data_IF_210492692539
#
_entry.id   IF_210492692539
#
_cell.length_a   1.000
_cell.length_b   1.000
_cell.length_c   1.000
_cell.angle_alpha   90.00
_cell.angle_beta   90.00
_cell.angle_gamma   90.00
#
_symmetry.space_group_name_H-M   'P 1'
#
loop_
_entity.id
_entity.type
_entity.pdbx_description
1 polymer ?
#
# COMPACT_ATOMS: atom_id res chain seq x y z
N UNK A 1 2.75 -42.38 8.14
CA UNK A 1 4.33 -42.48 8.56
C UNK A 1 4.66 -41.12 7.92
N UNK A 2 3.82 -40.02 6.91
CA UNK A 2 4.77 -38.94 6.95
C UNK A 2 4.10 -38.01 7.65
N UNK A 3 3.17 -38.33 8.66
CA UNK A 3 3.14 -36.95 9.84
C UNK A 3 3.61 -37.31 11.11
N UNK A 4 4.45 -38.30 11.24
CA UNK A 4 5.21 -38.59 12.81
C UNK A 4 6.72 -38.37 12.74
N UNK A 5 6.77 -37.56 14.20
CA UNK A 5 8.03 -37.06 14.01
C UNK A 5 8.56 -37.39 15.68
N UNK A 6 10.02 -37.60 15.53
CA UNK A 6 10.49 -37.83 16.75
C UNK A 6 11.23 -36.66 17.14
N UNK A 7 10.90 -36.58 18.52
CA UNK A 7 11.66 -34.84 19.06
C UNK A 7 12.92 -35.17 19.90
N UNK A 8 13.49 -34.12 20.36
CA UNK A 8 15.02 -34.43 20.73
C UNK A 8 14.88 -35.20 22.29
N UNK A 9 14.02 -35.40 22.57
CA UNK A 9 13.38 -35.84 24.33
C UNK A 9 13.94 -37.53 24.30
N UNK A 10 13.38 -38.11 22.94
CA UNK A 10 13.54 -39.37 22.04
C UNK A 10 15.21 -39.54 22.13
N UNK A 11 16.01 -38.60 21.53
CA UNK A 11 17.19 -38.75 20.96
C UNK A 11 18.11 -38.53 22.67
N UNK A 12 17.71 -37.88 23.52
CA UNK A 12 18.32 -37.71 24.53
C UNK A 12 17.93 -38.99 25.69
N UNK A 13 16.73 -39.49 25.68
CA UNK A 13 16.50 -41.05 26.59
C UNK A 13 17.31 -41.46 25.73
N UNK A 14 17.21 -41.65 24.39
CA UNK A 14 18.26 -42.92 24.06
C UNK A 14 19.85 -42.90 24.10
N UNK A 15 19.99 -42.12 24.70
CA UNK A 15 21.77 -41.24 24.59
C UNK A 15 21.66 -41.54 25.88
N UNK A 16 21.12 -41.65 27.07
CA UNK A 16 21.01 -42.10 28.31
C UNK A 16 20.98 -43.22 28.57
N UNK A 17 20.27 -43.92 27.47
CA UNK A 17 19.99 -45.52 27.16
C UNK A 17 21.74 -46.12 27.06
N UNK A 18 22.14 -45.52 26.47
CA UNK A 18 23.47 -45.96 25.25
C UNK A 18 24.51 -45.74 26.43
N UNK A 19 24.68 -44.45 27.41
CA UNK A 19 25.66 -44.27 28.49
C UNK A 19 25.24 -45.77 29.15
N UNK A 20 24.18 -45.88 30.02
CA UNK A 20 24.15 -47.07 30.66
C UNK A 20 24.79 -48.46 30.06
N UNK A 21 24.50 -48.66 28.84
CA UNK A 21 25.17 -49.79 27.93
C UNK A 21 26.63 -49.64 28.01
N UNK A 22 27.42 -48.44 28.43
CA UNK A 22 28.53 -48.03 28.25
C UNK A 22 29.11 -48.27 29.78
N UNK A 23 28.25 -48.19 30.68
CA UNK A 23 28.57 -48.42 31.89
C UNK A 23 28.14 -49.67 32.08
N UNK A 24 27.63 -51.01 31.48
CA UNK A 24 27.17 -52.08 32.07
C UNK A 24 28.57 -52.84 31.64
N UNK A 25 29.56 -52.35 31.19
CA UNK A 25 30.72 -52.94 30.85
C UNK A 25 31.35 -52.94 31.96
N UNK A 26 31.51 -52.06 32.96
CA UNK A 26 32.28 -51.98 33.72
C UNK A 26 31.08 -52.65 34.97
N UNK A 27 29.99 -52.31 35.17
CA UNK A 27 29.23 -52.90 36.08
C UNK A 27 28.52 -53.86 35.57
N UNK A 28 28.21 -55.28 35.42
CA UNK A 28 27.10 -56.07 34.80
C UNK A 28 26.04 -55.73 35.43
N UNK A 29 25.64 -55.22 36.52
CA UNK A 29 24.42 -54.99 37.52
C UNK A 29 23.32 -53.86 36.10
N UNK A 30 24.35 -52.82 35.56
CA UNK A 30 23.88 -51.97 34.74
C UNK A 30 23.27 -52.51 33.39
N UNK A 31 23.57 -53.85 32.81
CA UNK A 31 22.98 -54.48 31.81
C UNK A 31 21.78 -54.53 32.22
N UNK A 32 20.91 -54.91 33.07
CA UNK A 32 19.76 -55.33 33.31
C UNK A 32 18.90 -53.44 33.14
N UNK A 33 19.51 -52.83 33.71
CA UNK A 33 18.84 -51.58 33.93
C UNK A 33 18.90 -50.92 32.58
N UNK A 34 19.27 -50.73 31.68
CA UNK A 34 19.97 -50.68 30.60
C UNK A 34 18.88 -51.54 29.63
N UNK A 35 18.43 -52.82 29.43
CA UNK A 35 17.50 -53.05 28.82
C UNK A 35 16.26 -52.20 29.37
N UNK A 36 16.42 -52.54 30.97
CA UNK A 36 14.53 -52.10 31.08
C UNK A 36 14.19 -50.83 30.81
N UNK A 37 15.04 -50.10 30.77
CA UNK A 37 15.46 -48.40 30.39
C UNK A 37 14.64 -48.54 28.99
N UNK A 38 15.44 -49.32 28.02
CA UNK A 38 15.19 -49.47 26.85
C UNK A 38 13.79 -49.81 26.21
N UNK A 39 13.15 -51.11 27.21
CA UNK A 39 12.07 -51.06 26.47
C UNK A 39 10.99 -50.33 27.12
N UNK A 40 11.03 -49.55 28.52
CA UNK A 40 10.43 -48.23 28.79
C UNK A 40 10.18 -47.21 28.07
N UNK A 41 11.54 -46.61 27.52
CA UNK A 41 11.43 -45.74 26.50
C UNK A 41 10.46 -46.11 25.04
N UNK A 42 10.74 -47.53 24.61
CA UNK A 42 10.13 -47.81 23.77
C UNK A 42 8.46 -48.18 23.93
N UNK A 43 8.29 -48.48 24.92
CA UNK A 43 6.67 -48.44 25.38
C UNK A 43 6.47 -47.60 25.65
N UNK A 44 6.92 -46.17 26.36
CA UNK A 44 6.25 -44.64 26.16
C UNK A 44 6.64 -44.07 25.00
N UNK A 45 7.48 -44.14 24.06
CA UNK A 45 7.08 -43.56 22.61
C UNK A 45 5.58 -44.64 21.78
N UNK A 46 5.83 -45.92 22.35
CA UNK A 46 4.69 -46.36 21.68
C UNK A 46 3.08 -45.73 22.28
N UNK A 47 3.03 -46.11 23.74
CA UNK A 47 1.79 -45.07 24.09
C UNK A 47 1.59 -43.75 23.57
N UNK A 48 2.49 -43.09 23.71
CA UNK A 48 2.47 -41.56 22.91
C UNK A 48 2.57 -41.40 21.26
N UNK A 49 2.76 -41.92 20.43
CA UNK A 49 2.05 -42.22 19.35
C UNK A 49 0.77 -42.95 19.58
N UNK A 50 0.30 -43.71 20.16
CA UNK A 50 -0.96 -44.03 19.91
C UNK A 50 -1.84 -43.26 20.35
N UNK A 51 -1.61 -42.71 21.57
CA UNK A 51 -2.83 -41.77 21.97
C UNK A 51 -2.57 -40.51 20.94
N UNK A 52 -1.87 -39.70 20.06
CA UNK A 52 -1.58 -38.95 19.64
C UNK A 52 -2.31 -39.30 17.80
N UNK A 53 -2.19 -40.42 17.46
CA UNK A 53 -2.87 -41.39 16.42
C UNK A 53 -4.47 -41.50 16.66
N UNK A 54 -4.74 -41.98 17.75
CA UNK A 54 -6.06 -42.70 17.78
C UNK A 54 -6.87 -41.81 17.34
N UNK A 55 -6.96 -40.34 17.93
CA UNK A 55 -7.89 -39.37 17.27
C UNK A 55 -7.37 -38.45 15.46
N UNK A 56 -8.24 -39.20 14.63
CA UNK A 56 -7.66 -38.58 13.32
C UNK A 56 -8.19 -36.84 13.13
N UNK A 57 -8.98 -36.26 13.81
CA UNK A 57 -9.05 -35.27 14.27
C UNK A 57 -9.13 -34.66 15.32
N UNK A 58 -7.43 -34.91 16.02
CA UNK A 58 -6.56 -34.42 17.55
C UNK A 58 -7.28 -32.87 17.01
N UNK A 59 -6.44 -32.32 16.07
CA UNK A 59 -7.04 -30.67 16.40
C UNK A 59 -7.69 -30.36 15.12
N UNK A 60 -8.18 -29.14 15.10
CA UNK A 60 -9.25 -28.32 13.99
C UNK A 60 -7.95 -26.65 13.87
N UNK A 61 -7.85 -26.43 13.12
CA UNK A 61 -7.28 -25.30 12.69
C UNK A 61 -7.75 -24.67 11.67
N UNK A 62 -7.76 -23.15 11.61
CA UNK A 62 -7.89 -21.98 10.74
C UNK A 62 -7.21 -20.99 10.93
N UNK A 63 -6.64 -20.15 9.81
CA UNK A 63 -6.07 -19.30 9.40
C UNK A 63 -7.33 -18.05 8.64
N UNK A 64 -7.49 -17.23 9.63
CA UNK A 64 -8.60 -15.99 8.87
C UNK A 64 -7.77 -14.95 8.93
N UNK A 65 -7.44 -14.91 7.46
CA UNK A 65 -7.22 -13.96 6.57
C UNK A 65 -8.14 -12.56 6.24
N UNK A 66 -7.76 -11.19 6.21
CA UNK A 66 -8.43 -10.27 5.67
C UNK A 66 -8.90 -10.81 4.27
N UNK A 67 -9.98 -9.40 4.07
CA UNK A 67 -10.31 -9.85 2.24
C UNK A 67 -9.44 -9.26 1.85
N UNK A 68 -8.81 -8.60 1.94
CA UNK A 68 -7.58 -7.83 0.93
C UNK A 68 -6.24 -7.27 2.29
N UNK A 69 -5.06 -6.88 1.31
CA UNK A 69 -4.27 -7.16 2.04
C UNK A 69 -3.89 -5.37 1.75
N UNK A 70 -3.28 -4.61 2.60
CA UNK A 70 -3.18 -2.77 2.55
C UNK A 70 -1.72 -2.80 2.21
N UNK A 71 -1.18 -2.09 0.93
CA UNK A 71 0.36 -2.30 0.75
C UNK A 71 0.50 -1.27 1.39
N UNK A 72 2.07 -1.58 2.54
CA UNK A 72 2.45 -0.70 3.37
C UNK A 72 1.96 -0.47 4.72
N UNK A 73 1.30 -1.06 4.94
CA UNK A 73 0.43 -0.78 6.65
C UNK A 73 0.31 -2.44 7.19
N UNK A 74 0.14 -2.24 8.54
CA UNK A 74 0.45 -3.54 9.48
C UNK A 74 -0.83 -4.28 9.25
N UNK A 75 -1.01 -5.16 8.47
CA UNK A 75 -2.12 -6.68 8.21
C UNK A 75 -2.19 -7.40 9.26
N UNK A 76 -3.36 -7.51 10.18
CA UNK A 76 -3.54 -8.45 11.06
C UNK A 76 -4.12 -10.05 10.30
N UNK A 77 -2.98 -11.14 10.65
CA UNK A 77 -3.56 -12.65 10.26
C UNK A 77 -4.08 -13.44 11.76
N UNK A 78 -5.04 -13.99 11.39
CA UNK A 78 -4.81 -14.60 12.56
C UNK A 78 -5.33 -16.06 12.29
N UNK A 79 -5.25 -17.04 13.72
CA UNK A 79 -5.27 -18.20 13.25
C UNK A 79 -5.90 -18.56 14.47
N UNK A 80 -6.99 -19.75 14.54
CA UNK A 80 -7.55 -20.36 15.46
C UNK A 80 -7.27 -21.78 15.16
N UNK A 81 -6.77 -22.26 16.55
CA UNK A 81 -6.92 -23.77 16.62
C UNK A 81 -7.62 -24.43 17.87
N UNK A 82 -8.17 -24.99 17.49
CA UNK A 82 -9.10 -26.13 18.60
C UNK A 82 -8.49 -27.27 18.99
N UNK A 83 -8.57 -27.67 20.36
CA UNK A 83 -7.68 -28.76 20.78
C UNK A 83 -9.12 -29.84 21.01
N UNK A 84 -8.86 -30.83 20.49
CA UNK A 84 -9.92 -31.81 20.29
C UNK A 84 -9.30 -33.22 21.21
N UNK A 85 -8.29 -33.27 21.43
CA UNK A 85 -7.83 -34.05 22.49
C UNK A 85 -8.40 -34.16 23.89
N UNK A 86 -8.30 -34.96 24.50
CA UNK A 86 -8.86 -34.89 25.82
C UNK A 86 -7.48 -34.82 26.82
N UNK A 87 -6.45 -34.26 26.66
CA UNK A 87 -5.30 -33.59 27.47
C UNK A 87 -4.56 -32.31 26.97
N UNK A 88 -3.81 -31.95 27.83
CA UNK A 88 -3.48 -30.54 27.21
C UNK A 88 -2.06 -30.52 26.26
N UNK A 89 -2.34 -29.53 25.29
CA UNK A 89 -1.51 -30.36 23.78
C UNK A 89 -0.13 -29.11 23.85
N UNK A 90 1.24 -29.13 23.62
CA UNK A 90 2.31 -28.34 23.42
C UNK A 90 2.00 -28.35 21.42
N UNK A 91 1.72 -26.87 21.08
CA UNK A 91 1.78 -26.92 19.74
C UNK A 91 2.97 -25.66 19.38
N UNK A 92 3.41 -26.30 18.50
CA UNK A 92 4.64 -25.60 16.98
C UNK A 92 3.55 -25.23 15.73
N UNK A 93 3.65 -24.22 16.13
CA UNK A 93 2.63 -23.80 14.79
C UNK A 93 3.74 -23.07 13.89
N UNK A 94 3.80 -23.40 12.23
CA UNK A 94 4.42 -22.83 11.50
C UNK A 94 3.89 -22.45 9.91
N UNK A 95 3.22 -21.09 9.88
CA UNK A 95 2.90 -20.69 8.61
C UNK A 95 3.68 -20.60 7.45
N UNK A 96 3.14 -21.33 6.82
CA UNK A 96 4.14 -21.08 5.42
C UNK A 96 3.79 -19.75 4.85
N UNK A 97 4.15 -18.44 4.99
CA UNK A 97 3.80 -17.12 4.78
C UNK A 97 4.57 -16.91 3.35
N UNK A 98 4.03 -15.95 2.76
CA UNK A 98 4.47 -15.83 1.04
C UNK A 98 5.84 -15.37 0.90
N UNK A 99 6.81 -16.05 0.13
CA UNK A 99 8.34 -15.53 -0.16
C UNK A 99 8.53 -14.01 -0.30
N UNK A 100 7.83 -13.63 -0.61
CA UNK A 100 7.56 -12.13 -0.37
C UNK A 100 8.09 -10.98 0.70
N UNK A 101 7.23 -11.71 1.83
CA UNK A 101 7.54 -11.27 2.98
C UNK A 101 9.03 -11.52 4.11
N UNK A 102 9.81 -12.60 3.11
CA UNK A 102 10.98 -12.84 3.67
C UNK A 102 11.33 -13.53 5.39
N UNK A 103 9.87 -13.79 5.65
CA UNK A 103 10.09 -14.30 7.09
C UNK A 103 9.96 -15.39 7.35
N UNK A 104 11.49 -16.00 6.91
CA UNK A 104 11.81 -17.77 6.85
C UNK A 104 11.33 -18.93 8.28
N UNK A 105 12.08 -17.67 9.20
CA UNK A 105 11.75 -18.51 10.94
C UNK A 105 10.61 -18.37 11.47
N UNK A 106 9.01 -18.23 10.82
CA UNK A 106 7.99 -18.13 11.70
C UNK A 106 7.50 -19.41 12.73
N UNK A 107 8.15 -19.25 13.84
CA UNK A 107 7.45 -20.75 14.53
C UNK A 107 6.79 -19.66 15.52
N UNK A 108 5.81 -20.67 15.98
CA UNK A 108 4.64 -20.14 17.51
C UNK A 108 5.07 -21.45 18.10
N UNK A 109 4.73 -20.98 19.26
CA UNK A 109 4.79 -22.20 20.19
C UNK A 109 3.43 -21.96 21.72
N UNK A 110 2.47 -22.49 21.73
CA UNK A 110 1.76 -22.26 22.54
C UNK A 110 1.45 -23.64 22.63
N UNK A 111 1.02 -23.84 24.04
CA UNK A 111 0.24 -25.03 25.26
C UNK A 111 -1.14 -24.17 24.98
N UNK A 112 -2.27 -25.20 24.60
CA UNK A 112 -3.59 -25.86 24.50
C UNK A 112 -4.22 -26.26 25.43
N UNK A 113 -5.05 -25.96 26.29
CA UNK A 113 -5.80 -27.18 26.89
C UNK A 113 -6.85 -27.89 26.16
N UNK A 114 -7.08 -29.21 26.88
CA UNK A 114 -8.16 -30.04 26.57
C UNK A 114 -9.43 -29.23 26.21
N UNK A 115 -9.78 -29.64 24.92
CA UNK A 115 -11.36 -29.41 24.20
C UNK A 115 -11.36 -27.44 24.19
N UNK A 116 -10.41 -26.96 24.53
CA UNK A 116 -10.44 -25.50 24.20
C UNK A 116 -9.82 -25.12 22.96
N UNK A 117 -9.81 -23.72 22.87
CA UNK A 117 -9.67 -22.92 21.61
C UNK A 117 -8.50 -21.89 21.96
N UNK A 118 -7.71 -22.02 21.35
CA UNK A 118 -6.47 -20.72 21.24
C UNK A 118 -6.21 -20.07 19.82
N UNK A 119 -6.60 -18.70 19.92
CA UNK A 119 -6.20 -17.81 19.54
C UNK A 119 -5.19 -16.77 19.12
N UNK A 120 -4.82 -16.70 18.38
CA UNK A 120 -3.36 -15.76 18.19
C UNK A 120 -3.25 -15.55 16.63
N UNK A 121 -2.29 -14.14 17.02
CA UNK A 121 -2.40 -13.13 15.77
C UNK A 121 -1.44 -12.51 15.55
N UNK A 122 -0.62 -12.57 14.26
CA UNK A 122 0.76 -11.57 13.66
C UNK A 122 0.32 -10.59 12.34
N UNK A 123 1.26 -9.77 12.46
CA UNK A 123 1.36 -8.90 11.55
C UNK A 123 2.18 -8.98 10.73
N UNK A 124 1.63 -8.72 9.05
CA UNK A 124 2.58 -9.19 7.72
C UNK A 124 2.14 -7.43 7.59
N UNK A 125 3.35 -6.72 6.88
CA UNK A 125 3.20 -5.74 6.21
C UNK A 125 4.03 -6.12 4.77
N UNK A 126 2.83 -5.57 3.99
CA UNK A 126 3.38 -6.28 2.46
C UNK A 126 4.00 -4.44 1.55
N UNK A 127 5.25 -5.41 1.55
CA UNK A 127 5.90 -4.12 0.66
C UNK A 127 5.79 -4.08 -1.06
N UNK A 128 4.58 -5.03 -1.32
CA UNK A 128 4.67 -5.04 -2.91
C UNK A 128 2.97 -5.33 -3.04
N UNK A 129 2.42 -4.95 -4.12
CA UNK A 129 1.58 -4.49 -4.82
C UNK A 129 1.43 -6.28 -5.28
N UNK A 130 0.50 -6.99 -5.39
CA UNK A 130 -0.11 -8.02 -6.05
C UNK A 130 -0.88 -9.24 -5.10
N UNK A 131 -0.76 -10.91 -5.95
CA UNK A 131 -1.18 -11.26 -5.18
C UNK A 131 -0.18 -11.74 -4.35
N UNK A 132 -0.56 -12.44 -3.32
CA UNK A 132 0.11 -12.95 -2.50
C UNK A 132 -0.08 -14.52 -2.12
N UNK A 133 0.35 -15.48 -2.21
CA UNK A 133 -0.32 -17.27 -2.00
C UNK A 133 0.67 -17.53 -0.79
N UNK A 134 -0.29 -17.71 -0.02
CA UNK A 134 0.14 -18.45 1.56
C UNK A 134 0.08 -20.06 1.24
N UNK A 135 1.55 -20.49 1.46
CA UNK A 135 1.60 -21.97 1.89
C UNK A 135 0.83 -22.22 2.74
N UNK A 136 1.19 -23.84 3.20
CA UNK A 136 0.22 -24.54 3.98
C UNK A 136 0.46 -24.16 5.50
N UNK A 137 -0.87 -24.32 6.46
CA UNK A 137 -0.79 -23.93 7.96
C UNK A 137 -0.21 -25.06 8.53
N UNK A 138 0.93 -25.71 9.36
CA UNK A 138 1.21 -26.37 9.57
C UNK A 138 1.47 -26.79 10.95
N UNK A 139 0.85 -27.42 12.04
CA UNK A 139 0.93 -27.78 13.50
C UNK A 139 1.60 -29.01 13.78
N UNK A 140 2.58 -28.79 14.56
CA UNK A 140 3.22 -30.04 15.11
C UNK A 140 2.51 -30.38 16.62
N UNK A 141 1.87 -31.06 17.40
CA UNK A 141 0.89 -31.46 18.25
C UNK A 141 2.24 -32.58 18.90
N UNK A 142 2.15 -32.19 19.98
CA UNK A 142 3.25 -32.75 20.85
C UNK A 142 1.89 -33.43 22.24
N UNK A 143 2.17 -34.59 22.98
CA UNK A 143 1.43 -34.94 24.24
C UNK A 143 2.42 -34.37 24.94
N UNK A 144 1.86 -34.40 26.39
CA UNK A 144 2.42 -34.44 27.54
C UNK A 144 3.83 -35.04 27.60
N UNK A 145 4.00 -36.21 27.06
CA UNK A 145 4.70 -37.53 27.28
C UNK A 145 6.21 -36.72 26.44
N UNK A 146 5.25 -36.24 24.85
CA UNK A 146 6.74 -35.46 24.18
C UNK A 146 8.01 -36.00 23.40
N UNK A 147 7.45 -37.40 23.27
CA UNK A 147 8.71 -38.36 22.46
C UNK A 147 8.42 -38.18 20.82
N UNK A 148 7.14 -38.13 20.95
CA UNK A 148 6.76 -38.08 19.22
C UNK A 148 5.66 -36.77 18.99
N UNK A 149 5.86 -35.99 17.75
CA UNK A 149 5.47 -35.13 17.40
C UNK A 149 4.20 -35.91 16.26
N UNK A 150 2.80 -35.18 16.36
CA UNK A 150 2.37 -35.38 14.97
C UNK A 150 1.82 -34.17 14.35
N UNK A 151 2.26 -34.27 12.97
CA UNK A 151 1.88 -33.04 11.91
C UNK A 151 1.08 -32.80 11.47
N UNK A 152 0.09 -31.81 11.40
CA UNK A 152 -1.11 -31.54 11.02
C UNK A 152 -1.17 -30.76 9.63
N UNK A 153 -1.90 -30.36 9.09
CA UNK A 153 -1.50 -29.45 7.96
C UNK A 153 -2.84 -28.72 7.35
N UNK A 154 -3.05 -27.57 7.12
CA UNK A 154 -4.56 -27.09 6.60
C UNK A 154 -4.12 -26.09 5.36
N UNK A 155 -5.40 -25.30 5.36
CA UNK A 155 -5.37 -24.17 4.22
C UNK A 155 -4.00 -24.51 3.08
N UNK A 156 -4.54 -24.73 2.41
CA UNK A 156 -3.01 -24.89 1.69
C UNK A 156 -3.70 -23.71 0.20
N UNK A 157 -2.80 -22.90 0.01
CA UNK A 157 -2.42 -22.14 -1.61
C UNK A 157 -3.43 -20.63 -1.35
N UNK A 158 -3.78 -20.34 -0.05
CA UNK A 158 -4.57 -19.22 0.01
C UNK A 158 -4.38 -17.89 -0.05
N UNK A 159 -4.94 -17.65 -1.55
CA UNK A 159 -4.40 -16.35 -2.43
C UNK A 159 -5.05 -15.07 -1.97
N UNK A 160 -4.25 -14.26 -1.84
CA UNK A 160 -4.75 -12.98 -1.11
C UNK A 160 -3.90 -11.39 -1.82
N UNK A 161 -5.16 -10.93 -2.31
CA UNK A 161 -4.53 -9.75 -2.81
C UNK A 161 -4.11 -8.29 -2.34
N UNK A 162 -2.68 -7.93 -2.44
CA UNK A 162 -2.49 -6.23 -2.24
C UNK A 162 -2.81 -5.21 -3.00
N UNK A 163 -3.82 -4.25 -2.17
CA UNK A 163 -4.25 -3.57 -2.70
C UNK A 163 -3.41 -2.00 -2.43
N UNK A 164 -3.83 -0.83 -2.87
CA UNK A 164 -2.91 0.58 -2.77
C UNK A 164 -3.35 0.57 -1.03
N UNK A 165 -2.66 1.04 -0.31
CA UNK A 165 -3.17 1.67 1.08
C UNK A 165 -4.55 2.16 1.47
N UNK A 166 -5.36 1.73 1.87
CA UNK A 166 -7.09 2.15 2.51
C UNK A 166 -7.19 2.10 3.72
N UNK A 167 -6.13 1.55 4.53
CA UNK A 167 -6.43 1.63 5.85
C UNK A 167 -6.53 2.97 6.44
N UNK A 168 -5.58 3.60 6.46
CA UNK A 168 -5.58 4.86 6.63
C UNK A 168 -6.33 6.30 6.29
N UNK A 169 -7.61 5.89 5.12
CA UNK A 169 -8.07 6.71 4.45
C UNK A 169 -8.95 7.72 5.95
N UNK A 170 -9.79 7.39 6.52
CA UNK A 170 -10.64 7.61 7.77
C UNK A 170 -9.67 8.41 8.58
N UNK A 171 -8.55 8.48 8.71
CA UNK A 171 -7.32 9.18 9.25
C UNK A 171 -7.44 10.51 8.65
N UNK A 172 -7.01 10.45 7.07
CA UNK A 172 -6.85 11.44 6.19
C UNK A 172 -7.55 12.46 5.84
N UNK A 173 -9.45 11.86 6.18
CA UNK A 173 -10.27 12.47 6.46
C UNK A 173 -10.10 13.41 6.68
N UNK A 174 -10.12 12.96 8.46
CA UNK A 174 -10.15 13.62 9.85
C UNK A 174 -9.03 14.77 9.66
N UNK A 175 -8.32 14.83 9.27
CA UNK A 175 -6.81 15.32 8.73
C UNK A 175 -7.33 16.95 8.11
N UNK A 176 -8.04 16.34 6.75
CA UNK A 176 -8.41 17.12 6.01
C UNK A 176 -9.62 17.96 6.34
N UNK A 177 -10.16 17.45 7.17
CA UNK A 177 -12.05 17.93 8.00
C UNK A 177 -10.82 19.34 8.64
N UNK A 178 -9.66 18.91 9.24
CA UNK A 178 -8.81 20.10 10.58
C UNK A 178 -8.71 21.24 9.45
N UNK A 179 -7.67 20.68 8.54
CA UNK A 179 -7.05 21.54 7.78
C UNK A 179 -8.03 22.77 7.36
N UNK A 180 -9.50 22.38 6.96
CA UNK A 180 -10.28 22.96 5.94
C UNK A 180 -10.86 24.14 7.00
N UNK A 181 -10.58 24.09 8.67
CA UNK A 181 -10.99 24.76 9.32
C UNK A 181 -9.97 26.02 9.39
N UNK A 182 -8.93 25.86 9.61
CA UNK A 182 -7.38 26.42 9.02
C UNK A 182 -7.72 27.19 7.98
N UNK A 183 -8.21 26.64 7.16
CA UNK A 183 -8.27 27.28 5.73
C UNK A 183 -9.11 28.33 5.67
N UNK A 184 -10.15 28.51 6.82
CA UNK A 184 -11.48 29.20 6.50
C UNK A 184 -11.95 30.85 6.59
N UNK A 185 -10.21 31.13 6.93
CA UNK A 185 -10.11 32.73 6.74
C UNK A 185 -9.46 33.14 5.39
N UNK A 186 -9.43 32.51 4.88
CA UNK A 186 -8.87 32.43 2.65
C UNK A 186 -10.37 33.17 2.47
N UNK A 187 -10.29 34.83 1.54
CA UNK A 187 -11.78 35.23 1.41
C UNK A 187 -11.26 34.89 0.14
N UNK A 188 -12.63 34.31 -0.54
CA UNK A 188 -13.30 33.52 -1.56
C UNK A 188 -12.41 34.47 -2.75
N UNK A 189 -11.57 35.33 -3.28
CA UNK A 189 -11.59 35.92 -4.16
C UNK A 189 -12.22 35.25 -5.52
N UNK A 190 -13.86 35.81 -6.30
CA UNK A 190 -14.55 35.84 -6.90
C UNK A 190 -13.38 36.26 -8.45
N UNK A 191 -13.15 35.40 -9.10
CA UNK A 191 -12.30 35.58 -10.13
C UNK A 191 -13.25 35.21 -11.34
N UNK A 192 -13.66 36.38 -11.76
CA UNK A 192 -14.25 36.47 -13.14
C UNK A 192 -13.65 36.08 -14.10
N UNK A 193 -14.04 34.70 -14.56
CA UNK A 193 -13.05 33.94 -15.77
C UNK A 193 -14.08 32.35 -15.96
N UNK A 194 -14.93 32.22 -16.27
CA UNK A 194 -15.94 30.50 -15.92
C UNK A 194 -15.43 29.60 -16.68
N UNK A 195 -15.75 28.53 -15.46
CA UNK A 195 -15.96 27.12 -15.93
C UNK A 195 -17.46 27.14 -15.36
N UNK A 196 -18.54 27.62 -16.28
CA UNK A 196 -19.73 27.36 -15.63
C UNK A 196 -20.37 26.50 -16.40
N UNK A 197 -21.26 25.86 -15.61
CA UNK A 197 -21.95 24.33 -16.16
C UNK A 197 -23.36 24.90 -16.72
N UNK A 198 -24.29 24.62 -17.82
CA UNK A 198 -24.98 24.88 -18.07
C UNK A 198 -26.30 24.34 -16.92
N UNK A 199 -27.12 25.11 -16.65
CA UNK A 199 -28.46 24.63 -15.34
C UNK A 199 -29.22 24.88 -16.15
N UNK A 200 -29.55 25.78 -16.63
CA UNK A 200 -31.24 25.42 -18.00
C UNK A 200 -31.32 27.31 -18.67
N UNK A 201 -32.59 26.67 -19.85
CA UNK A 201 -32.64 27.94 -20.09
C UNK A 201 -33.92 28.19 -19.38
N UNK A 202 -33.76 29.61 -19.74
CA UNK A 202 -34.95 30.58 -18.94
C UNK A 202 -35.65 31.69 -19.64
N UNK A 203 -36.54 32.40 -19.45
CA UNK A 203 -36.53 33.59 -19.85
C UNK A 203 -35.80 34.69 -19.37
N UNK A 204 -35.57 35.94 -20.82
CA UNK A 204 -34.72 36.82 -20.45
C UNK A 204 -35.10 37.74 -20.02
N UNK A 205 -34.35 38.42 -18.52
CA UNK A 205 -34.65 39.28 -17.81
C UNK A 205 -34.25 40.45 -18.10
N UNK A 206 -34.55 41.93 -18.08
CA UNK A 206 -33.79 43.01 -18.13
C UNK A 206 -32.35 43.08 -17.29
N UNK A 207 -31.07 43.04 -17.93
CA UNK A 207 -29.95 43.19 -17.10
C UNK A 207 -28.67 41.79 -17.56
N UNK A 208 -29.70 40.96 -17.87
CA UNK A 208 -29.01 39.74 -18.71
C UNK A 208 -28.05 40.44 -19.98
N UNK A 209 -26.85 39.71 -19.49
CA UNK A 209 -25.74 39.62 -20.71
C UNK A 209 -26.70 39.09 -22.34
N UNK A 210 -26.11 39.80 -23.61
CA UNK A 210 -26.68 39.73 -24.84
C UNK A 210 -26.09 38.54 -25.20
N UNK A 211 -24.73 38.17 -24.65
CA UNK A 211 -23.93 36.96 -25.00
C UNK A 211 -24.24 35.77 -25.00
N UNK A 212 -25.46 35.82 -23.33
CA UNK A 212 -25.56 34.05 -23.59
C UNK A 212 -27.37 34.01 -23.75
N UNK A 213 -27.61 35.03 -24.68
CA UNK A 213 -29.04 34.41 -25.62
C UNK A 213 -28.68 33.49 -26.49
N UNK A 214 -29.77 32.36 -26.24
CA UNK A 214 -29.25 31.38 -26.43
C UNK A 214 -31.07 31.32 -27.88
N UNK A 215 -30.45 31.54 -29.25
CA UNK A 215 -30.87 31.72 -30.59
C UNK A 215 -31.78 30.72 -31.04
N UNK A 216 -31.29 29.37 -30.74
CA UNK A 216 -32.34 28.17 -30.99
C UNK A 216 -33.26 28.00 -30.27
N UNK A 217 -33.29 28.13 -29.00
CA UNK A 217 -34.28 28.65 -28.19
C UNK A 217 -35.18 29.13 -28.28
N UNK A 218 -34.92 30.29 -28.79
CA UNK A 218 -36.07 31.93 -28.79
C UNK A 218 -36.39 31.78 -29.80
N UNK A 219 -35.81 31.44 -31.72
CA UNK A 219 -36.85 30.58 -32.53
C UNK A 219 -37.94 29.63 -32.09
N UNK A 220 -38.02 28.90 -31.40
CA UNK A 220 -38.69 28.01 -30.92
C UNK A 220 -40.05 28.42 -30.23
N UNK A 221 -39.42 29.62 -29.67
CA UNK A 221 -40.19 30.37 -27.91
C UNK A 221 -40.64 31.77 -28.77
N UNK A 222 -41.82 32.35 -28.33
CA UNK A 222 -42.38 33.70 -28.94
C UNK A 222 -41.68 34.62 -27.82
N UNK A 223 -40.67 34.33 -26.87
CA UNK A 223 -40.05 35.40 -26.13
C UNK A 223 -38.52 35.03 -26.51
N UNK A 224 -37.65 35.65 -25.57
CA UNK A 224 -36.33 36.16 -25.65
C UNK A 224 -35.59 35.03 -24.69
N UNK A 225 -34.98 34.28 -24.82
CA UNK A 225 -34.58 32.79 -24.07
C UNK A 225 -32.65 32.89 -23.47
N UNK A 226 -32.14 32.82 -22.55
CA UNK A 226 -30.92 33.37 -22.18
C UNK A 226 -30.76 31.47 -21.18
N UNK A 227 -29.69 31.21 -21.79
CA UNK A 227 -28.35 30.24 -21.32
C UNK A 227 -28.59 30.74 -19.41
N UNK A 228 -28.84 30.02 -18.53
CA UNK A 228 -28.45 30.19 -17.10
C UNK A 228 -27.03 29.32 -17.35
N UNK A 229 -25.75 29.91 -16.77
CA UNK A 229 -24.74 28.95 -16.39
C UNK A 229 -24.28 28.76 -14.54
N UNK A 230 -24.20 28.21 -14.24
CA UNK A 230 -23.80 28.00 -12.76
C UNK A 230 -22.57 27.71 -12.43
N UNK A 231 -22.07 28.11 -11.68
CA UNK A 231 -20.36 27.72 -11.51
C UNK A 231 -20.60 26.11 -11.21
N UNK A 232 -19.21 25.85 -11.65
CA UNK A 232 -18.99 24.43 -11.83
C UNK A 232 -18.70 23.76 -10.15
N UNK A 233 -19.48 23.28 -9.62
CA UNK A 233 -19.58 23.11 -7.93
C UNK A 233 -18.63 21.75 -7.97
N UNK A 234 -18.13 21.03 -8.96
CA UNK A 234 -17.87 19.45 -8.98
C UNK A 234 -16.44 19.38 -9.71
N UNK A 235 -15.16 19.91 -9.63
CA UNK A 235 -13.97 20.33 -9.96
C UNK A 235 -13.76 19.08 -10.63
N UNK A 236 -12.39 18.38 -11.61
CA UNK A 236 -12.07 17.59 -12.33
C UNK A 236 -10.56 17.97 -11.65
N UNK A 237 -10.44 16.81 -11.19
CA UNK A 237 -9.00 16.25 -10.80
C UNK A 237 -8.53 15.24 -11.34
N UNK A 238 -7.23 15.04 -12.07
CA UNK A 238 -6.87 14.06 -12.83
C UNK A 238 -5.11 13.88 -12.37
N UNK A 239 -5.26 12.98 -11.10
CA UNK A 239 -3.58 12.08 -11.09
C UNK A 239 -3.10 11.57 -12.29
N UNK A 240 -1.90 11.97 -12.38
CA UNK A 240 -1.01 11.32 -13.43
C UNK A 240 0.09 10.88 -12.65
N UNK A 241 0.35 9.51 -12.70
CA UNK A 241 1.37 8.62 -12.46
C UNK A 241 2.45 8.21 -12.91
N UNK A 242 3.33 8.21 -12.96
CA UNK A 242 4.74 8.16 -14.05
C UNK A 242 5.67 6.68 -13.49
N UNK A 243 5.25 5.61 -14.20
CA UNK A 243 5.82 4.14 -13.45
C UNK A 243 7.41 4.21 -14.44
N UNK A 244 7.90 4.65 -14.87
CA UNK A 244 9.18 5.26 -15.24
C UNK A 244 10.28 4.20 -14.83
N UNK A 245 11.52 4.39 -14.84
CA UNK A 245 12.95 3.71 -13.79
C UNK A 245 12.87 4.50 -13.05
N UNK A 246 12.53 6.27 -12.84
CA UNK A 246 13.28 7.05 -11.78
C UNK A 246 11.84 6.88 -10.40
N UNK A 247 10.77 5.75 -10.74
CA UNK A 247 9.85 5.66 -9.83
C UNK A 247 9.80 4.76 -9.18
N UNK A 248 11.41 3.80 -9.29
CA UNK A 248 11.58 2.33 -9.06
C UNK A 248 12.80 2.83 -7.91
N UNK A 249 12.85 4.21 -7.28
CA UNK A 249 14.09 4.04 -6.22
C UNK A 249 13.11 3.86 -5.05
N UNK A 250 13.66 3.10 -4.07
CA UNK A 250 13.60 2.33 -3.38
C UNK A 250 13.67 3.25 -1.74
N UNK A 251 12.42 3.35 -0.56
CA UNK A 251 12.35 4.41 0.36
C UNK A 251 11.36 3.38 1.49
N UNK A 252 12.20 3.10 2.40
CA UNK A 252 11.61 2.35 3.57
C UNK A 252 10.81 1.11 3.72
N UNK A 253 11.38 0.35 2.22
CA UNK A 253 11.13 -0.81 1.76
C UNK A 253 10.05 -0.59 0.50
N UNK A 254 9.40 0.40 0.07
CA UNK A 254 8.28 0.70 -1.16
C UNK A 254 9.21 1.76 -2.24
N UNK A 255 8.82 1.32 -2.80
CA UNK A 255 9.60 2.38 -4.35
C UNK A 255 8.29 3.35 -4.15
N UNK A 256 9.02 4.49 -4.82
CA UNK A 256 8.02 5.81 -5.06
C UNK A 256 6.97 5.87 -5.88
N UNK A 257 6.99 5.17 -6.60
CA UNK A 257 5.55 4.88 -7.38
C UNK A 257 4.24 4.11 -6.41
N UNK A 258 5.12 3.42 -5.15
CA UNK A 258 3.74 2.89 -4.75
C UNK A 258 3.50 4.46 -3.02
N UNK A 259 4.49 5.00 -2.76
CA UNK A 259 3.59 5.92 -2.44
C UNK A 259 3.15 7.06 -3.16
N UNK A 260 3.69 6.87 -4.78
CA UNK A 260 2.57 7.65 -5.22
C UNK A 260 1.20 7.38 -5.46
N UNK A 261 0.77 6.11 -5.41
CA UNK A 261 -0.28 5.32 -5.83
C UNK A 261 -1.33 5.20 -4.40
N UNK A 262 -0.33 4.92 -3.61
CA UNK A 262 -0.89 5.32 -1.96
C UNK A 262 -1.62 6.52 -1.64
N UNK A 263 -0.60 7.49 -2.51
CA UNK A 263 -1.06 9.23 -2.29
C UNK A 263 -2.59 9.53 -3.49
N UNK A 264 -1.93 8.81 -4.36
CA UNK A 264 -3.59 8.98 -5.05
C UNK A 264 -4.78 8.04 -4.62
N UNK A 265 -4.55 7.13 -4.19
CA UNK A 265 -5.71 6.31 -2.97
C UNK A 265 -6.44 7.07 -2.32
N UNK A 266 -5.58 7.73 -1.55
CA UNK A 266 -5.98 8.77 -0.35
C UNK A 266 -6.44 10.04 -0.77
N UNK A 267 -6.06 10.82 -1.82
CA UNK A 267 -6.69 11.91 -2.15
C UNK A 267 -7.84 11.41 -2.86
N UNK A 268 -7.96 10.83 -3.68
CA UNK A 268 -9.05 10.13 -4.39
C UNK A 268 -10.21 10.32 -3.81
N UNK A 269 -10.27 9.40 -2.37
CA UNK A 269 -11.21 9.62 -1.45
C UNK A 269 -11.59 10.89 -0.74
N UNK A 270 -10.65 11.64 -0.70
CA UNK A 270 -10.82 13.32 -0.27
C UNK A 270 -11.79 14.03 -1.32
N UNK A 271 -11.30 13.90 -2.68
CA UNK A 271 -11.51 14.23 -4.13
C UNK A 271 -13.25 13.93 -3.87
N UNK A 272 -13.38 12.62 -3.75
CA UNK A 272 -14.99 12.14 -4.01
C UNK A 272 -16.05 12.92 -3.19
N UNK A 273 -15.31 12.77 -1.53
CA UNK A 273 -16.19 13.25 -0.21
C UNK A 273 -16.79 14.49 -0.69
N UNK A 274 -15.63 15.37 -1.00
CA UNK A 274 -15.58 17.08 -1.03
C UNK A 274 -16.73 17.07 -2.39
N UNK A 275 -17.36 16.00 -3.21
CA UNK A 275 -18.23 16.05 -3.95
C UNK A 275 -17.58 16.35 -5.88
N UNK A 276 -16.06 16.37 -5.69
CA UNK A 276 -15.69 16.55 -6.82
C UNK A 276 -15.59 15.35 -7.24
N UNK A 277 -15.02 15.45 -8.71
CA UNK A 277 -14.71 14.44 -9.95
C UNK A 277 -13.05 14.01 -10.12
N UNK A 278 -12.86 12.45 -9.23
CA UNK A 278 -11.58 12.09 -9.16
C UNK A 278 -10.81 10.85 -10.68
N UNK A 279 -10.42 11.10 -11.02
CA UNK A 279 -9.69 10.11 -12.14
C UNK A 279 -7.96 10.23 -11.97
N UNK A 280 -7.47 9.14 -12.96
CA UNK A 280 -6.46 9.07 -12.87
C UNK A 280 -5.98 8.34 -14.07
N UNK A 281 -4.48 8.26 -14.45
CA UNK A 281 -3.63 7.52 -15.28
C UNK A 281 -2.65 7.21 -15.46
N UNK A 282 -2.01 5.96 -15.67
CA UNK A 282 -0.24 5.72 -15.51
C UNK A 282 0.63 5.68 -16.92
N UNK A 283 1.71 6.29 -16.96
CA UNK A 283 2.59 6.67 -17.95
C UNK A 283 3.92 5.89 -18.20
N UNK A 284 4.17 5.44 -19.04
CA UNK A 284 5.38 5.33 -19.61
C UNK A 284 6.07 5.28 -20.69
N UNK A 285 5.84 4.23 -21.46
CA UNK A 285 6.31 4.39 -23.07
C UNK A 285 5.03 5.07 -23.36
N UNK A 286 3.71 4.54 -22.92
CA UNK A 286 2.34 4.64 -23.16
C UNK A 286 1.66 5.23 -21.91
N UNK A 287 0.52 6.09 -22.19
CA UNK A 287 -0.39 5.91 -20.96
C UNK A 287 -1.56 4.73 -21.39
N UNK A 288 -1.27 4.18 -19.65
CA UNK A 288 -1.79 3.00 -19.36
C UNK A 288 -3.22 2.82 -18.42
N UNK A 289 -3.85 2.15 -17.55
CA UNK A 289 -4.53 2.31 -16.49
C UNK A 289 -5.75 3.12 -16.45
N UNK A 290 -6.05 3.79 -17.87
CA UNK A 290 -6.94 4.94 -17.52
C UNK A 290 -8.23 4.89 -16.55
N UNK A 291 -8.62 5.68 -15.60
CA UNK A 291 -9.92 6.00 -15.56
C UNK A 291 -10.47 7.36 -15.19
N UNK A 292 -11.39 7.28 -16.10
CA UNK A 292 -11.67 8.84 -16.49
C UNK A 292 -12.57 8.90 -15.03
N UNK A 293 -12.43 10.43 -15.07
CA UNK A 293 -13.11 11.73 -13.94
C UNK A 293 -14.48 11.18 -13.72
N UNK A 294 -14.63 11.08 -12.51
CA UNK A 294 -16.34 11.00 -12.44
C UNK A 294 -16.44 10.96 -10.94
N UNK A 295 -17.60 11.17 -10.41
CA UNK A 295 -18.52 10.81 -8.85
C UNK A 295 -19.16 10.37 -8.37
N UNK A 296 -19.75 9.17 -9.73
CA UNK A 296 -20.22 8.44 -8.98
C UNK A 296 -20.12 7.04 -7.99
N UNK A 297 -20.67 6.14 -7.40
CA UNK A 297 -20.92 5.66 -7.02
C UNK A 297 -19.76 4.36 -7.35
N UNK A 298 -19.05 3.76 -6.58
CA UNK A 298 -18.31 2.98 -6.80
C UNK A 298 -16.88 3.72 -7.67
N UNK A 299 -16.53 4.73 -7.57
CA UNK A 299 -15.39 5.34 -8.33
C UNK A 299 -14.21 4.78 -7.92
N UNK A 300 -14.51 5.30 -6.86
CA UNK A 300 -12.86 4.92 -5.76
C UNK A 300 -12.47 3.66 -5.72
N UNK A 301 -13.41 2.64 -6.34
CA UNK A 301 -13.31 0.60 -6.65
C UNK A 301 -12.74 0.53 -7.47
N UNK A 302 -12.90 1.86 -8.88
CA UNK A 302 -12.66 1.20 -10.25
C UNK A 302 -11.08 2.20 -9.87
N UNK A 303 -10.75 2.91 -8.91
CA UNK A 303 -9.50 3.82 -9.48
C UNK A 303 -8.58 2.60 -8.19
N UNK A 304 -9.09 2.34 -7.26
CA UNK A 304 -8.19 0.78 -6.83
C UNK A 304 -7.94 -0.61 -7.64
N UNK A 305 -9.29 -0.71 -8.18
CA UNK A 305 -9.05 -1.57 -8.87
C UNK A 305 -7.90 -1.52 -10.13
N UNK A 306 -8.04 -0.27 -10.73
CA UNK A 306 -6.80 0.55 -11.72
C UNK A 306 -5.12 0.08 -11.22
N UNK A 307 -5.32 0.75 -10.10
CA UNK A 307 -4.03 0.94 -9.23
C UNK A 307 -3.37 -0.37 -8.73
N UNK A 308 -4.27 -1.54 -8.61
CA UNK A 308 -3.77 -2.89 -7.95
C UNK A 308 -2.87 -3.68 -8.78
N UNK A 309 -2.68 -3.40 -9.73
CA UNK A 309 -1.22 -4.55 -10.18
C UNK A 309 -0.82 -3.25 -11.31
N UNK A 310 -0.14 -2.20 -10.80
CA UNK A 310 0.58 -0.98 -11.43
C UNK A 310 1.93 -1.57 -11.16
N UNK A 311 3.08 -1.45 -11.66
CA UNK A 311 4.46 -1.88 -11.80
C UNK A 311 5.20 -1.04 -12.12
N UNK A 312 6.44 -0.69 -12.16
CA UNK A 312 7.47 0.07 -12.61
C UNK A 312 7.72 -0.92 -13.49
N UNK A 313 8.79 -0.17 -14.50
CA UNK A 313 9.17 -0.65 -15.81
C UNK A 313 10.85 0.41 -16.04
N UNK A 314 11.82 -0.17 -16.40
CA UNK A 314 12.76 -0.70 -16.54
C UNK A 314 12.89 1.32 -18.05
N UNK A 315 11.71 1.81 -18.82
CA UNK A 315 11.81 2.50 -19.56
C UNK A 315 11.95 3.70 -19.49
N UNK A 316 12.55 4.95 -19.66
CA UNK A 316 12.62 6.41 -20.26
C UNK A 316 10.47 6.59 -20.43
N UNK A 317 10.12 7.77 -19.42
CA UNK A 317 9.46 8.20 -19.29
C UNK A 317 8.94 9.15 -20.59
N UNK A 318 7.65 8.92 -21.54
CA UNK A 318 7.48 9.41 -22.56
C UNK A 318 6.36 10.93 -22.70
N UNK A 319 7.16 11.86 -21.81
CA UNK A 319 6.23 12.72 -21.31
C UNK A 319 4.85 13.79 -23.01
N UNK A 320 5.89 13.17 -24.20
CA UNK A 320 5.64 13.37 -25.29
C UNK A 320 4.23 13.07 -25.53
N UNK A 321 3.83 11.69 -25.46
CA UNK A 321 3.02 10.80 -25.53
C UNK A 321 1.60 10.98 -24.43
N UNK A 322 2.66 11.46 -23.20
CA UNK A 322 1.70 11.94 -22.30
C UNK A 322 0.87 13.17 -22.55
N UNK A 323 1.87 14.18 -22.73
CA UNK A 323 0.61 15.52 -23.60
C UNK A 323 -0.31 15.16 -24.83
N UNK A 324 0.09 14.42 -25.73
CA UNK A 324 -0.86 13.91 -26.47
C UNK A 324 -2.48 13.53 -25.60
N UNK A 325 -1.69 13.03 -25.08
CA UNK A 325 -3.07 12.04 -24.08
C UNK A 325 -4.21 12.95 -23.50
N UNK A 326 -3.52 13.61 -22.73
CA UNK A 326 -4.04 14.95 -22.24
C UNK A 326 -4.91 15.73 -22.98
N UNK A 327 -4.12 16.49 -24.02
CA UNK A 327 -4.48 17.46 -24.84
C UNK A 327 -5.77 16.80 -25.63
N UNK A 328 -5.80 15.74 -26.16
CA UNK A 328 -6.68 14.49 -26.41
C UNK A 328 -8.07 14.49 -26.04
N UNK A 329 -7.78 13.85 -24.69
CA UNK A 329 -9.04 13.48 -23.60
C UNK A 329 -8.96 14.48 -22.76
N UNK A 330 -8.41 15.21 -21.91
CA UNK A 330 -9.05 16.25 -21.46
C UNK A 330 -9.47 17.44 -22.10
N UNK A 331 -10.41 17.07 -22.17
CA UNK A 331 -11.50 18.26 -23.27
C UNK A 331 -11.76 19.63 -22.25
N UNK A 332 -11.70 19.65 -20.65
CA UNK A 332 -12.09 20.73 -19.71
C UNK A 332 -11.02 20.85 -18.68
N UNK A 333 -10.95 22.36 -18.43
CA UNK A 333 -10.15 22.87 -17.59
C UNK A 333 -10.08 21.84 -16.25
N UNK A 334 -8.81 21.53 -15.64
CA UNK A 334 -8.88 20.50 -15.06
C UNK A 334 -7.31 20.46 -13.99
N UNK A 335 -7.36 20.12 -12.53
CA UNK A 335 -6.69 20.37 -11.71
C UNK A 335 -5.64 18.78 -12.30
N UNK A 336 -4.48 18.85 -12.66
CA UNK A 336 -3.70 17.80 -12.89
C UNK A 336 -2.49 17.75 -12.02
N UNK A 337 -2.79 16.66 -11.47
CA UNK A 337 -1.27 16.31 -10.56
C UNK A 337 -0.24 15.00 -10.93
N UNK A 338 0.95 15.75 -11.44
CA UNK A 338 1.40 14.64 -11.98
C UNK A 338 3.06 14.29 -11.10
N UNK A 339 2.78 13.00 -10.65
CA UNK A 339 3.60 12.46 -9.97
C UNK A 339 4.82 11.98 -10.30
N UNK A 340 6.14 12.08 -10.61
CA UNK A 340 6.87 12.14 -11.20
C UNK A 340 8.37 12.40 -10.39
N UNK A 341 9.72 11.48 -10.81
CA UNK A 341 10.78 12.31 -10.21
C UNK A 341 11.54 12.51 -11.60
N UNK A 342 12.11 14.12 -11.18
CA UNK A 342 13.31 14.53 -11.81
C UNK A 342 14.21 14.65 -10.88
N UNK A 343 15.48 13.72 -11.20
CA UNK A 343 16.87 13.93 -10.85
C UNK A 343 17.31 15.21 -10.94
N UNK A 344 17.54 15.32 -11.85
CA UNK A 344 18.99 16.49 -12.65
C UNK A 344 17.75 17.72 -13.36
N UNK A 345 18.24 18.97 -13.20
CA UNK A 345 17.75 19.96 -14.20
C UNK A 345 17.27 20.00 -15.64
N UNK A 346 18.72 19.33 -16.44
CA UNK A 346 18.86 18.64 -17.73
C UNK A 346 17.46 17.50 -18.18
N UNK A 347 17.37 17.01 -16.83
CA UNK A 347 16.01 16.02 -16.95
C UNK A 347 14.55 16.40 -16.87
N UNK A 348 14.33 17.56 -16.22
CA UNK A 348 13.43 18.63 -16.30
C UNK A 348 13.71 19.32 -17.76
N UNK A 349 14.67 20.02 -18.19
CA UNK A 349 14.26 20.41 -19.57
C UNK A 349 14.02 20.19 -20.64
N UNK A 350 14.17 18.47 -20.73
CA UNK A 350 14.18 17.75 -21.48
C UNK A 350 12.48 17.76 -22.07
N UNK A 351 11.80 17.97 -21.03
CA UNK A 351 10.10 17.93 -20.52
C UNK A 351 9.65 18.71 -20.44
N UNK A 352 10.11 19.97 -20.26
CA UNK A 352 9.63 21.13 -19.96
C UNK A 352 8.85 21.39 -21.12
N UNK A 353 8.77 21.54 -22.52
CA UNK A 353 7.79 21.90 -23.31
C UNK A 353 6.49 21.34 -23.42
N UNK A 354 6.98 19.81 -23.22
CA UNK A 354 5.44 18.61 -23.05
C UNK A 354 4.77 19.57 -21.81
N UNK A 355 5.18 19.82 -20.35
CA UNK A 355 4.32 20.34 -19.26
C UNK A 355 4.28 22.09 -19.05
N UNK A 356 4.61 22.44 -20.09
CA UNK A 356 4.19 23.79 -20.09
C UNK A 356 3.24 23.81 -21.21
N UNK A 357 2.96 22.76 -22.35
CA UNK A 357 1.47 22.51 -23.19
C UNK A 357 0.82 21.92 -22.17
N UNK A 358 1.01 21.09 -21.01
CA UNK A 358 -0.37 21.12 -20.25
C UNK A 358 -0.94 21.89 -19.41
N UNK A 359 0.54 22.77 -18.89
CA UNK A 359 -0.26 23.83 -17.98
C UNK A 359 -0.59 25.02 -19.00
N UNK A 360 -0.68 25.09 -19.93
CA UNK A 360 -1.57 26.16 -20.82
C UNK A 360 -3.29 26.17 -20.40
N UNK A 361 -3.59 24.65 -20.53
CA UNK A 361 -5.01 24.50 -20.29
C UNK A 361 -5.32 23.77 -18.93
N UNK A 362 -4.75 23.26 -18.11
CA UNK A 362 -4.67 22.60 -16.83
C UNK A 362 -4.01 23.27 -16.01
N UNK A 363 -4.38 23.21 -14.57
CA UNK A 363 -3.61 23.89 -13.90
C UNK A 363 -2.44 22.36 -13.36
N UNK A 364 -1.81 22.26 -13.38
CA UNK A 364 -0.77 21.70 -13.18
C UNK A 364 0.41 21.63 -12.10
N UNK A 365 0.07 20.65 -11.39
CA UNK A 365 1.07 20.52 -9.84
C UNK A 365 2.19 19.43 -10.48
N UNK A 366 3.43 19.54 -10.01
CA UNK A 366 4.41 18.44 -10.18
C UNK A 366 4.50 17.98 -8.88
N UNK A 367 4.55 16.71 -8.61
CA UNK A 367 4.46 16.02 -7.56
C UNK A 367 6.26 15.40 -7.68
N UNK A 368 7.49 15.61 -6.75
CA UNK A 368 8.50 15.06 -6.63
C UNK A 368 9.28 14.92 -5.78
N UNK A 369 9.94 13.40 -5.42
CA UNK A 369 10.54 13.82 -3.73
C UNK A 369 11.52 13.80 -3.33
N UNK A 370 11.53 14.15 -2.43
CA UNK A 370 12.81 14.33 -1.24
C UNK A 370 13.93 12.88 -1.17
N UNK A 371 15.15 12.85 -1.03
CA UNK A 371 15.73 11.44 -0.53
C UNK A 371 16.03 11.63 1.02
N UNK A 372 15.54 10.86 1.52
CA UNK A 372 15.88 10.80 3.25
C UNK A 372 17.52 10.77 3.64
N UNK A 373 17.91 10.13 2.71
CA UNK A 373 19.61 9.68 2.75
C UNK A 373 20.12 10.97 2.49
N UNK A 374 20.39 11.74 1.54
CA UNK A 374 20.53 13.19 1.39
C UNK A 374 20.28 14.10 2.55
N UNK A 375 19.01 14.34 2.78
CA UNK A 375 18.30 15.12 3.75
C UNK A 375 19.30 14.70 5.48
N UNK A 376 19.37 13.21 5.39
CA UNK A 376 20.15 12.65 6.49
C UNK A 376 21.82 13.40 6.71
N UNK A 377 22.45 13.16 5.64
CA UNK A 377 23.70 13.61 5.75
C UNK A 377 23.65 15.21 5.73
N UNK A 378 22.86 16.29 5.16
CA UNK A 378 22.93 17.25 5.21
C UNK A 378 22.52 17.93 6.91
N UNK A 379 22.01 16.86 7.83
CA UNK A 379 21.96 17.18 9.23
C UNK A 379 23.36 16.46 10.10
N UNK A 380 23.95 16.13 9.60
CA UNK A 380 25.19 15.66 10.49
C UNK A 380 26.48 16.13 10.44
N UNK A 381 26.91 16.33 11.49
CA UNK A 381 28.00 17.10 11.81
C UNK A 381 29.49 16.25 11.09
N UNK A 382 29.98 16.75 9.75
CA UNK A 382 30.89 15.56 9.37
C UNK A 382 32.19 15.43 10.12
N UNK A 383 32.61 13.90 10.93
CA UNK A 383 33.76 13.95 11.55
C UNK A 383 35.49 13.88 10.73
N UNK A 384 35.04 13.11 9.16
CA UNK A 384 36.02 13.28 8.37
C UNK A 384 35.98 13.77 7.15
N UNK A 385 37.30 13.97 6.12
CA UNK A 385 37.30 14.34 5.14
C UNK A 385 36.09 13.66 3.98
N UNK A 386 35.56 12.59 4.15
CA UNK A 386 34.76 11.17 3.47
C UNK A 386 33.80 12.40 3.48
N UNK A 387 33.02 12.42 5.08
CA UNK A 387 31.81 12.74 5.08
C UNK A 387 31.15 14.10 4.80
N UNK A 388 32.55 15.20 4.76
CA UNK A 388 33.13 16.61 3.74
C UNK A 388 32.33 16.43 2.84
N UNK A 389 32.73 14.95 1.98
CA UNK A 389 32.96 15.11 0.77
C UNK A 389 30.97 14.82 0.30
N UNK A 390 30.32 13.82 1.13
CA UNK A 390 29.34 13.37 1.00
C UNK A 390 28.34 14.46 1.44
N UNK A 391 28.63 15.65 2.32
CA UNK A 391 27.75 16.53 2.73
C UNK A 391 27.65 17.29 1.52
N UNK A 392 28.92 18.01 0.90
CA UNK A 392 28.51 18.82 -0.29
C UNK A 392 28.40 18.34 -1.51
N UNK A 393 28.20 17.10 -1.10
CA UNK A 393 27.53 15.92 -2.52
C UNK A 393 26.13 16.37 -2.98
N UNK A 394 25.11 16.36 -1.05
CA UNK A 394 24.15 15.93 -0.73
C UNK A 394 23.93 17.35 -0.90
N UNK A 395 24.33 18.73 -0.97
CA UNK A 395 24.41 19.88 -0.75
C UNK A 395 24.06 20.50 -2.20
N UNK A 396 25.00 20.27 -2.91
CA UNK A 396 24.76 20.22 -4.81
C UNK A 396 22.90 19.15 -4.83
N UNK A 397 22.94 18.10 -4.60
CA UNK A 397 21.87 17.47 -5.12
C UNK A 397 20.40 18.38 -4.41
N UNK A 398 20.17 18.72 -3.49
CA UNK A 398 19.65 19.58 -2.77
C UNK A 398 19.09 20.96 -3.72
N UNK A 399 20.27 21.48 -3.58
CA UNK A 399 20.52 22.69 -4.50
C UNK A 399 19.73 22.56 -5.98
N UNK A 400 20.14 21.16 -6.85
CA UNK A 400 19.39 20.74 -8.14
C UNK A 400 17.47 20.85 -7.90
N UNK A 401 17.34 20.55 -7.03
CA UNK A 401 16.02 20.45 -6.97
C UNK A 401 15.25 21.24 -6.33
N UNK A 402 16.23 22.58 -5.78
CA UNK A 402 15.26 23.85 -5.78
C UNK A 402 15.74 24.22 -7.09
N UNK A 403 16.75 24.41 -7.74
CA UNK A 403 16.27 25.44 -9.12
C UNK A 403 15.21 24.39 -10.09
N UNK A 404 15.12 23.01 -10.07
CA UNK A 404 13.85 22.66 -10.54
C UNK A 404 12.38 23.24 -10.05
N UNK A 405 12.60 23.26 -8.64
CA UNK A 405 11.22 23.91 -8.38
C UNK A 405 11.00 25.16 -9.09
N UNK A 406 12.14 26.41 -8.76
CA UNK A 406 12.37 27.68 -9.91
C UNK A 406 11.86 27.71 -11.07
N UNK A 407 12.56 26.79 -11.51
CA UNK A 407 12.33 26.61 -13.56
C UNK A 407 10.66 26.38 -13.52
N UNK A 408 10.01 25.99 -13.24
CA UNK A 408 8.77 24.87 -12.64
C UNK A 408 7.85 26.35 -12.45
N UNK A 409 8.10 26.86 -11.35
CA UNK A 409 7.70 28.27 -11.23
C UNK A 409 7.55 29.38 -11.95
N UNK A 410 8.71 29.60 -12.73
CA UNK A 410 8.15 30.59 -13.67
C UNK A 410 7.99 30.31 -15.02
N UNK A 411 7.24 29.49 -15.40
CA UNK A 411 6.26 28.92 -16.27
C UNK A 411 4.34 28.86 -15.61
N UNK A 412 4.64 28.94 -14.40
CA UNK A 412 3.43 28.96 -13.73
C UNK A 412 3.06 27.59 -13.01
N UNK A 413 3.53 26.70 -13.22
CA UNK A 413 3.85 25.06 -12.64
C UNK A 413 3.55 25.12 -11.26
N UNK A 414 2.87 24.44 -10.80
CA UNK A 414 2.83 24.86 -9.13
C UNK A 414 3.82 23.56 -8.88
N UNK A 415 4.14 23.40 -7.56
CA UNK A 415 5.44 21.66 -7.39
C UNK A 415 4.78 21.60 -6.12
N UNK A 416 4.96 20.21 -5.48
CA UNK A 416 5.12 19.61 -4.17
C UNK A 416 6.52 18.61 -4.05
N UNK A 417 7.59 19.14 -3.14
CA UNK A 417 8.43 18.64 -2.97
C UNK A 417 8.99 18.08 -1.91
N UNK A 418 8.80 17.25 -1.49
CA UNK A 418 8.67 16.29 -0.20
C UNK A 418 9.27 15.28 0.24
N UNK A 419 9.12 14.25 1.50
CA UNK A 419 9.67 13.23 1.55
C UNK A 419 8.28 11.85 1.66
N UNK A 420 8.59 10.98 0.97
CA UNK A 420 7.32 9.91 0.24
C UNK A 420 6.68 9.69 1.49
N UNK A 421 7.12 9.88 2.86
CA UNK A 421 6.22 9.23 4.23
C UNK A 421 4.85 11.00 3.93
N UNK A 422 5.15 11.52 3.84
CA UNK A 422 4.61 12.97 4.03
C UNK A 422 3.43 12.97 3.15
N UNK A 423 3.97 12.43 1.62
CA UNK A 423 3.29 12.88 0.27
C UNK A 423 1.73 12.81 0.39
N UNK A 424 1.03 11.97 0.57
CA UNK A 424 -0.48 11.98 1.43
C UNK A 424 -0.77 12.79 1.44
N UNK A 425 -0.58 13.14 2.72
CA UNK A 425 -0.91 14.73 3.82
C UNK A 425 -0.62 16.13 2.90
N UNK A 426 0.33 16.27 1.96
CA UNK A 426 1.07 17.75 1.10
C UNK A 426 0.25 17.46 0.02
N UNK A 427 -0.02 16.46 -0.55
CA UNK A 427 -1.31 16.58 -1.69
C UNK A 427 -2.13 16.64 -1.73
N UNK A 428 -2.80 16.09 -0.42
CA UNK A 428 -4.17 16.47 0.22
C UNK A 428 -4.65 17.74 0.64
N UNK A 429 -3.52 18.47 1.10
CA UNK A 429 -3.29 19.91 1.94
C UNK A 429 -3.31 20.72 0.11
N UNK A 430 -2.43 20.17 -0.84
CA UNK A 430 -1.93 21.36 -1.89
C UNK A 430 -3.86 21.45 -2.48
N UNK A 431 -4.16 20.03 -2.62
CA UNK A 431 -5.51 20.22 -3.51
C UNK A 431 -6.81 20.79 -2.70
N UNK A 432 -6.84 20.87 -1.33
CA UNK A 432 -7.48 21.57 -0.03
C UNK A 432 -7.02 23.10 -0.50
N UNK A 433 -5.80 23.53 -0.65
CA UNK A 433 -5.17 24.73 -0.72
C UNK A 433 -6.12 25.88 -1.78
N UNK A 434 -5.74 24.80 -2.91
CA UNK A 434 -5.90 24.63 -4.42
C UNK A 434 -7.35 25.22 -4.75
N UNK A 435 -8.14 24.53 -4.50
CA UNK A 435 -9.69 24.58 -4.03
C UNK A 435 -10.14 25.57 -3.26
N UNK A 436 -9.63 25.84 -2.05
CA UNK A 436 -10.37 27.34 -1.21
C UNK A 436 -9.44 28.49 -2.14
N UNK A 437 -8.70 28.53 -2.89
CA UNK A 437 -8.15 29.93 -3.42
C UNK A 437 -9.18 29.89 -4.61
N UNK A 438 -9.51 28.86 -5.36
CA UNK A 438 -10.84 29.36 -6.00
C UNK A 438 -9.67 29.23 -7.74
N UNK A 439 -8.40 28.91 -7.78
CA UNK A 439 -7.52 29.04 -8.65
C UNK A 439 -7.70 27.97 -9.79
N UNK A 440 -8.61 27.13 -9.60
CA UNK A 440 -9.15 26.22 -10.98
C UNK A 440 -10.51 26.88 -10.96
#
# INVERSE_FOLDING_TARGET
MKSLYLNNKFFFALFGVGICYVLAFFFPVMMWIANSLLIFVLVLTAVDGLILFINKEGINAQRILPEKLSNGDENSVKIDIRNNYNFNINTRIIDEIPFQFQKRDFLIKKNIESGNNAYFEYILEPKERGEYSFGNLIIYVNSPIGLISRRFTFQKDAKLASYPSFIHLRKYELMALQNEFMLGGIKKIRKLGHTMEFEQIRDYVQGDDIRSINWKATSKSSKLMVNQFQDEKSQRIIMLIDKGRTMKMPFNGLSLLDYSINATMALSHIILKKGDRAGMMTFSKKPENKVVADNKSGQLKKISEALYNVQTNFFESDFGRLYQETKFHLNQRSLVLLFTNFETLDGLNRQMKYLRGIAKNHLLVVIFFKNSEVHNLLNTNPENMQEIYDEIIAEKFEFEKKLIIQELRKYGIYSIYTLPENLNIDVINKYLEIKARGIL
#
